data_IF_387097878331
#
_entry.id   IF_387097878331
#
_cell.length_a   1.000
_cell.length_b   1.000
_cell.length_c   1.000
_cell.angle_alpha   90.00
_cell.angle_beta   90.00
_cell.angle_gamma   90.00
#
_symmetry.space_group_name_H-M   'P 1'
#
loop_
_entity.id
_entity.type
_entity.pdbx_description
1 polymer ?
#
# COMPACT_ATOMS: atom_id res chain seq x y z
N UNK A 1 8.31 -44.25 -17.45
CA UNK A 1 9.21 -42.71 -18.21
C UNK A 1 8.73 -41.65 -17.55
N UNK A 2 9.06 -40.81 -16.46
CA UNK A 2 8.77 -39.40 -16.39
C UNK A 2 10.70 -39.01 -16.58
N UNK A 3 10.76 -37.73 -16.59
CA UNK A 3 10.19 -36.51 -16.34
C UNK A 3 10.60 -35.48 -17.88
N UNK A 4 10.00 -34.77 -18.62
CA UNK A 4 10.17 -33.69 -19.23
C UNK A 4 9.37 -32.23 -18.12
N UNK A 5 10.13 -31.47 -17.61
CA UNK A 5 10.09 -30.67 -17.19
C UNK A 5 10.56 -29.45 -18.09
N UNK A 6 9.62 -28.58 -17.83
CA UNK A 6 9.64 -26.99 -18.78
C UNK A 6 9.21 -26.08 -17.82
N UNK A 7 10.52 -25.64 -17.06
CA UNK A 7 10.44 -24.32 -16.39
C UNK A 7 10.96 -23.30 -17.24
N UNK A 8 9.36 -22.33 -17.32
CA UNK A 8 9.52 -21.15 -18.87
C UNK A 8 10.14 -20.14 -17.71
N UNK A 9 11.58 -19.85 -17.32
CA UNK A 9 11.97 -18.68 -16.80
C UNK A 9 11.80 -17.55 -17.28
N UNK A 10 10.93 -16.56 -16.99
CA UNK A 10 11.26 -15.14 -17.92
C UNK A 10 12.28 -14.22 -17.35
N UNK A 11 13.02 -13.60 -18.25
CA UNK A 11 14.25 -12.90 -17.81
C UNK A 11 14.13 -11.63 -17.29
N UNK A 12 14.12 -10.97 -16.13
CA UNK A 12 14.09 -10.24 -15.44
C UNK A 12 15.82 -9.04 -15.93
N UNK A 13 15.54 -8.39 -16.96
CA UNK A 13 16.91 -7.10 -17.61
C UNK A 13 16.56 -5.99 -16.09
N UNK A 14 17.86 -6.11 -15.36
CA UNK A 14 18.17 -5.04 -14.54
C UNK A 14 18.78 -3.18 -15.45
N UNK A 15 17.66 -2.58 -15.27
CA UNK A 15 18.45 -1.23 -15.83
C UNK A 15 18.78 -0.89 -14.58
N UNK A 16 20.20 0.19 -14.59
CA UNK A 16 21.30 0.60 -13.96
C UNK A 16 20.95 2.63 -14.53
N UNK A 17 20.73 3.20 -13.53
CA UNK A 17 20.72 5.12 -13.87
C UNK A 17 22.05 5.25 -13.01
N UNK A 18 22.92 6.12 -13.77
CA UNK A 18 23.92 6.68 -13.07
C UNK A 18 24.08 8.02 -12.98
N UNK A 19 24.60 8.89 -11.86
CA UNK A 19 25.89 9.94 -11.59
C UNK A 19 24.45 11.07 -11.39
N UNK A 20 24.56 12.09 -10.40
CA UNK A 20 25.42 12.81 -9.52
C UNK A 20 25.72 14.23 -10.12
N UNK A 21 25.83 15.06 -9.54
CA UNK A 21 26.76 16.26 -9.13
C UNK A 21 26.38 16.74 -8.37
N UNK A 22 27.27 18.03 -7.51
CA UNK A 22 27.54 18.37 -6.00
C UNK A 22 26.76 19.93 -5.66
N UNK A 23 26.71 20.21 -4.14
CA UNK A 23 26.98 20.98 -4.21
C UNK A 23 28.18 21.26 -2.58
N UNK A 24 29.16 22.07 -2.77
CA UNK A 24 30.21 22.28 -1.80
C UNK A 24 29.48 24.10 -0.97
N UNK A 25 29.82 23.89 0.38
CA UNK A 25 29.98 25.27 1.18
C UNK A 25 31.05 25.65 1.57
N UNK A 26 31.40 26.58 1.77
CA UNK A 26 33.02 27.14 2.17
C UNK A 26 32.75 27.55 3.90
N UNK A 27 33.83 27.23 4.50
CA UNK A 27 34.12 27.78 5.80
C UNK A 27 34.68 28.86 6.19
N UNK A 28 34.72 29.49 6.78
CA UNK A 28 35.56 31.09 7.72
C UNK A 28 34.96 31.01 8.66
N UNK A 29 35.57 31.66 10.42
CA UNK A 29 35.22 31.86 11.26
C UNK A 29 35.61 31.51 12.75
N UNK A 30 37.33 31.88 12.68
CA UNK A 30 38.10 31.69 14.18
C UNK A 30 36.85 31.81 15.54
N UNK A 31 37.62 30.92 16.78
CA UNK A 31 37.60 30.83 18.10
C UNK A 31 37.87 31.94 19.15
N UNK A 32 37.74 31.66 20.50
CA UNK A 32 38.89 31.55 21.41
C UNK A 32 38.11 31.13 22.84
N UNK A 33 39.18 29.40 23.11
CA UNK A 33 38.78 29.07 24.12
C UNK A 33 38.07 29.39 25.31
N UNK A 34 37.72 27.80 25.84
CA UNK A 34 38.01 27.51 27.45
C UNK A 34 37.69 26.00 27.70
N UNK A 35 38.88 25.60 28.66
CA UNK A 35 39.28 24.18 28.63
C UNK A 35 38.27 23.75 29.63
N UNK A 36 37.29 22.49 28.94
CA UNK A 36 36.37 21.07 29.77
C UNK A 36 36.39 20.44 29.46
N UNK A 37 37.31 19.63 29.87
CA UNK A 37 37.65 17.94 29.20
C UNK A 37 36.32 17.31 29.05
N UNK A 38 35.56 17.61 27.85
CA UNK A 38 34.80 15.98 27.92
C UNK A 38 35.59 14.71 27.02
N UNK A 39 34.67 13.94 27.42
CA UNK A 39 34.87 12.41 26.94
C UNK A 39 34.69 12.68 25.41
N UNK A 40 35.66 11.54 24.81
CA UNK A 40 35.77 12.05 23.09
C UNK A 40 34.41 11.72 22.39
N UNK A 41 33.72 12.38 21.65
CA UNK A 41 32.41 12.27 20.97
C UNK A 41 32.82 10.55 20.06
N UNK A 42 31.51 10.13 19.83
CA UNK A 42 31.62 9.22 19.18
C UNK A 42 31.99 9.76 17.83
N UNK A 43 32.81 10.05 17.18
CA UNK A 43 33.12 10.00 15.06
C UNK A 43 32.51 8.64 15.05
N UNK A 44 31.00 8.58 14.79
CA UNK A 44 30.68 7.23 13.91
C UNK A 44 30.67 8.07 12.61
N UNK A 45 31.51 7.97 12.24
CA UNK A 45 31.36 7.11 10.20
C UNK A 45 30.13 7.35 9.87
N UNK A 46 29.65 8.18 9.04
CA UNK A 46 28.21 8.45 8.30
C UNK A 46 28.02 7.47 7.68
N UNK A 47 28.89 6.07 7.54
CA UNK A 47 29.04 4.93 6.44
C UNK A 47 28.07 4.02 7.86
N UNK A 48 27.88 4.20 9.06
CA UNK A 48 27.70 3.28 10.48
C UNK A 48 25.86 2.83 10.38
N UNK A 49 25.35 4.21 9.69
CA UNK A 49 23.97 4.20 9.66
C UNK A 49 23.27 4.08 8.49
N UNK A 50 24.03 4.28 7.15
CA UNK A 50 23.64 3.29 6.21
C UNK A 50 23.83 1.55 5.89
N UNK A 51 24.68 1.11 6.88
CA UNK A 51 24.76 0.07 6.76
C UNK A 51 23.41 -0.36 7.60
N UNK A 52 22.95 0.09 9.13
CA UNK A 52 21.82 -0.03 10.17
C UNK A 52 20.35 0.13 8.73
N UNK A 53 20.48 1.06 8.10
CA UNK A 53 19.42 1.16 7.07
C UNK A 53 19.01 -0.46 6.39
N UNK A 54 19.88 -0.87 5.49
CA UNK A 54 20.21 -2.22 4.74
C UNK A 54 19.36 -3.06 5.55
N UNK A 55 19.66 -3.24 7.41
CA UNK A 55 18.95 -4.24 8.08
C UNK A 55 17.01 -3.88 8.50
N UNK A 56 16.85 -2.85 8.13
CA UNK A 56 16.02 -2.60 8.98
C UNK A 56 14.55 -3.28 8.01
N UNK A 57 13.94 -4.20 9.06
CA UNK A 57 13.09 -4.82 8.38
C UNK A 57 11.97 -3.72 8.72
N UNK A 58 10.69 -3.80 7.57
CA UNK A 58 9.76 -2.86 7.84
C UNK A 58 8.55 -3.53 7.97
N UNK A 59 7.57 -2.85 8.61
CA UNK A 59 5.97 -3.17 8.69
C UNK A 59 5.35 -2.02 7.50
N UNK A 60 4.55 -2.57 6.53
CA UNK A 60 3.60 -1.88 5.42
C UNK A 60 2.39 -1.80 5.74
N UNK A 61 1.33 -0.98 5.83
CA UNK A 61 0.28 -0.84 6.07
C UNK A 61 -0.15 0.02 4.35
N UNK A 62 -1.92 -1.00 3.90
CA UNK A 62 -2.36 -0.61 3.22
C UNK A 62 -3.85 -0.58 3.12
N UNK A 63 -4.17 0.91 3.15
CA UNK A 63 -5.53 1.07 3.15
C UNK A 63 -6.57 0.85 1.63
N UNK A 64 -7.64 0.15 1.78
CA UNK A 64 -8.58 0.82 0.75
C UNK A 64 -7.34 0.02 -0.96
N UNK A 65 -7.44 1.30 -1.85
CA UNK A 65 -6.77 0.67 -3.12
C UNK A 65 -5.10 0.43 -3.00
N UNK A 66 -4.60 1.63 -1.62
CA UNK A 66 -2.88 1.37 -1.38
C UNK A 66 -2.86 -0.02 -0.73
N UNK A 67 -3.69 -1.14 -1.06
CA UNK A 67 -3.70 -2.66 -0.89
C UNK A 67 -2.86 -2.65 -1.94
N UNK A 68 -2.73 -2.83 -2.68
CA UNK A 68 -2.22 -3.08 -4.50
C UNK A 68 -0.87 -2.65 -4.37
N UNK A 69 -0.05 -1.40 -4.19
CA UNK A 69 0.95 -1.13 -4.16
C UNK A 69 1.71 -1.90 -3.02
N UNK A 70 1.22 -2.02 -1.93
CA UNK A 70 2.35 -2.99 -0.91
C UNK A 70 1.85 -4.39 -1.07
N UNK A 71 1.37 -4.49 -2.17
CA UNK A 71 1.35 -6.04 -2.67
C UNK A 71 2.93 -6.36 -3.82
N UNK A 72 2.77 -5.04 -4.73
CA UNK A 72 3.94 -5.04 -5.33
C UNK A 72 5.40 -5.10 -4.56
N UNK A 73 5.55 -4.15 -3.74
CA UNK A 73 6.28 -4.38 -2.44
C UNK A 73 6.56 -5.15 -2.37
N UNK A 74 6.11 -6.50 -1.52
CA UNK A 74 6.37 -7.49 -0.81
C UNK A 74 6.99 -8.30 -1.97
N UNK A 75 6.56 -8.21 -3.39
CA UNK A 75 6.67 -8.96 -5.02
C UNK A 75 8.47 -8.38 -4.89
N UNK A 76 8.70 -7.13 -4.58
CA UNK A 76 9.69 -6.58 -4.84
C UNK A 76 10.95 -6.43 -3.91
N UNK A 77 10.43 -6.57 -2.73
CA UNK A 77 11.23 -6.97 -1.37
C UNK A 77 10.78 -7.34 -0.09
N UNK A 78 10.86 -8.78 -0.31
CA UNK A 78 10.11 -9.22 0.63
C UNK A 78 11.16 -9.92 1.69
N UNK A 79 12.31 -9.61 1.59
CA UNK A 79 13.65 -9.94 2.59
C UNK A 79 13.58 -8.31 3.17
N UNK A 80 12.81 -7.42 3.08
CA UNK A 80 12.63 -6.41 3.98
C UNK A 80 11.51 -6.38 4.63
N UNK A 81 10.58 -6.47 4.45
CA UNK A 81 9.10 -6.84 4.97
C UNK A 81 8.62 -7.88 5.94
N UNK A 82 8.70 -7.33 7.04
CA UNK A 82 8.24 -8.19 7.99
C UNK A 82 7.17 -8.57 7.89
N UNK A 83 5.92 -7.97 7.76
CA UNK A 83 4.61 -8.16 7.79
C UNK A 83 3.54 -6.99 6.99
N UNK A 84 2.83 -7.12 6.15
CA UNK A 84 2.12 -6.44 5.28
C UNK A 84 0.59 -6.82 5.83
N UNK A 85 0.17 -5.36 6.80
CA UNK A 85 -1.11 -5.29 6.98
C UNK A 85 -2.17 -4.87 5.86
N UNK A 86 -3.32 -5.21 5.80
CA UNK A 86 -3.97 -4.69 4.49
C UNK A 86 -5.63 -4.47 5.40
N UNK A 87 -5.75 -2.91 5.44
CA UNK A 87 -7.03 -2.20 6.43
C UNK A 87 -7.72 -1.80 5.40
N UNK A 88 -8.85 -2.70 5.17
CA UNK A 88 -10.22 -2.60 4.46
C UNK A 88 -9.56 -2.56 3.01
N UNK A 89 -8.82 -3.26 2.61
CA UNK A 89 -7.99 -2.85 1.33
C UNK A 89 -7.98 -4.19 0.33
N UNK A 90 -7.55 -3.88 -0.37
CA UNK A 90 -7.24 -4.87 -1.65
C UNK A 90 -6.22 -6.12 -1.36
N UNK A 91 -5.99 -6.95 -1.42
CA UNK A 91 -5.62 -8.02 -1.22
C UNK A 91 -5.05 -9.38 -2.32
N UNK A 92 -4.39 -8.89 -3.50
CA UNK A 92 -4.50 -9.78 -4.42
C UNK A 92 -4.03 -11.25 -4.41
N UNK A 93 -4.43 -12.03 -5.11
CA UNK A 93 -3.73 -13.07 -4.78
C UNK A 93 -2.36 -13.91 -5.86
N UNK A 94 -1.82 -14.85 -5.84
CA UNK A 94 -1.02 -15.11 -6.48
C UNK A 94 -1.53 -15.58 -8.16
N UNK A 95 -2.29 -16.02 -7.82
CA UNK A 95 -2.97 -17.00 -9.12
C UNK A 95 -3.56 -16.17 -10.27
N UNK A 96 -4.13 -15.10 -10.13
CA UNK A 96 -4.67 -14.12 -10.93
C UNK A 96 -3.71 -12.83 -10.95
N UNK A 97 -4.39 -12.07 -11.90
CA UNK A 97 -3.43 -10.42 -12.46
C UNK A 97 -4.21 -9.79 -11.16
N UNK A 98 -3.84 -8.60 -10.07
CA UNK A 98 -4.84 -8.21 -9.70
C UNK A 98 -5.78 -6.89 -9.79
N UNK A 99 -5.22 -6.65 -11.41
CA UNK A 99 -6.22 -5.99 -12.00
C UNK A 99 -8.13 -7.36 -11.70
N UNK A 100 -7.87 -8.35 -12.12
CA UNK A 100 -8.90 -9.31 -11.51
C UNK A 100 -10.06 -9.23 -10.22
N UNK A 101 -9.10 -8.82 -8.94
CA UNK A 101 -9.64 -8.45 -8.07
C UNK A 101 -10.85 -7.04 -7.76
N UNK A 102 -9.54 -6.05 -8.67
CA UNK A 102 -10.50 -4.75 -8.69
C UNK A 102 -11.47 -4.78 -9.88
N UNK A 103 -11.40 -5.27 -10.99
CA UNK A 103 -13.05 -5.70 -11.49
C UNK A 103 -13.84 -6.73 -10.91
N UNK A 104 -13.43 -7.72 -9.79
CA UNK A 104 -14.76 -8.03 -9.33
C UNK A 104 -15.43 -7.05 -7.98
N UNK A 105 -14.71 -6.11 -7.47
CA UNK A 105 -14.65 -5.11 -7.15
C UNK A 105 -15.91 -4.08 -7.84
N UNK A 106 -15.52 -3.78 -9.16
CA UNK A 106 -16.53 -3.09 -9.71
C UNK A 106 -18.12 -3.83 -10.41
N UNK A 107 -17.70 -4.85 -10.75
CA UNK A 107 -18.74 -6.31 -10.79
C UNK A 107 -19.81 -5.75 -9.72
N UNK A 108 -19.62 -6.03 -8.04
CA UNK A 108 -20.48 -6.23 -7.23
C UNK A 108 -20.51 -4.91 -6.56
N UNK A 109 -20.02 -3.27 -6.84
CA UNK A 109 -20.27 -2.42 -6.52
C UNK A 109 -21.38 -2.01 -7.86
N UNK A 110 -22.31 -1.79 -7.65
CA UNK A 110 -23.84 -1.72 -8.49
C UNK A 110 -23.51 0.05 -8.98
N UNK A 111 -23.60 0.08 -10.14
CA UNK A 111 -23.69 1.08 -10.95
C UNK A 111 -24.25 2.38 -9.85
N UNK A 112 -25.10 2.59 -8.64
CA UNK A 112 -25.58 3.47 -8.19
C UNK A 112 -24.55 4.22 -7.06
N UNK A 113 -23.69 2.33 -6.26
CA UNK A 113 -22.85 2.39 -5.51
C UNK A 113 -21.00 3.78 -5.75
N UNK A 114 -21.16 3.68 -7.01
CA UNK A 114 -20.25 4.69 -7.42
C UNK A 114 -20.63 5.63 -7.73
N UNK A 115 -21.64 6.12 -7.24
CA UNK A 115 -22.48 7.87 -6.89
C UNK A 115 -22.11 8.28 -7.70
N UNK A 116 -20.95 9.45 -8.04
CA UNK A 116 -21.08 10.56 -8.07
C UNK A 116 -19.62 10.68 -9.03
N UNK A 117 -18.99 9.48 -8.60
CA UNK A 117 -17.65 9.15 -9.11
C UNK A 117 -17.73 9.13 -10.53
N UNK A 118 -16.57 10.25 -11.09
CA UNK A 118 -15.98 10.95 -12.41
C UNK A 118 -14.73 9.66 -12.96
N UNK A 119 -15.02 8.84 -13.67
CA UNK A 119 -14.03 8.03 -14.83
C UNK A 119 -13.61 8.07 -15.80
N UNK A 120 -12.50 8.61 -16.00
CA UNK A 120 -11.68 8.97 -17.08
C UNK A 120 -11.46 7.29 -17.83
N UNK A 121 -11.73 7.76 -18.94
CA UNK A 121 -11.05 6.83 -19.89
C UNK A 121 -10.44 6.79 -21.24
N UNK A 122 -9.48 5.95 -21.18
CA UNK A 122 -8.80 6.25 -22.42
C UNK A 122 -9.30 5.96 -23.51
N UNK A 123 -9.12 7.31 -24.58
CA UNK A 123 -9.63 7.38 -25.53
C UNK A 123 -8.85 6.37 -26.96
N UNK A 124 -7.43 6.87 -26.36
CA UNK A 124 -6.21 6.04 -27.61
C UNK A 124 -6.48 4.48 -27.51
N UNK A 125 -6.34 4.08 -26.72
CA UNK A 125 -6.52 2.48 -26.88
C UNK A 125 -7.95 2.30 -27.37
N UNK A 126 -7.76 0.81 -27.84
CA UNK A 126 -9.64 0.45 -28.54
C UNK A 126 -9.97 -0.22 -27.58
N UNK A 127 -9.58 -0.61 -26.31
CA UNK A 127 -10.38 -1.50 -25.43
C UNK A 127 -11.34 -0.10 -24.26
N UNK A 128 -10.67 1.39 -24.49
CA UNK A 128 -11.71 2.23 -23.57
C UNK A 128 -11.43 1.74 -22.28
N UNK A 129 -10.31 1.57 -21.45
CA UNK A 129 -10.22 1.15 -20.26
C UNK A 129 -9.96 2.77 -19.34
N UNK A 130 -11.11 1.82 -18.05
CA UNK A 130 -10.83 3.05 -16.67
C UNK A 130 -9.38 3.48 -16.33
N UNK A 131 -8.88 4.97 -16.87
CA UNK A 131 -7.78 4.96 -16.76
C UNK A 131 -7.30 5.75 -15.21
N UNK A 132 -8.70 6.82 -14.95
CA UNK A 132 -8.25 7.20 -13.10
C UNK A 132 -9.55 7.49 -13.12
N UNK A 133 -9.91 7.73 -11.82
CA UNK A 133 -11.30 7.98 -11.31
C UNK A 133 -11.08 9.38 -10.25
N UNK A 134 -12.00 10.06 -10.09
CA UNK A 134 -12.06 11.15 -9.32
C UNK A 134 -13.21 10.66 -8.46
N UNK A 135 -13.48 10.85 -6.94
CA UNK A 135 -14.16 10.67 -6.25
C UNK A 135 -14.76 11.63 -5.91
N UNK A 136 -16.51 11.73 -6.18
CA UNK A 136 -17.09 12.99 -6.25
C UNK A 136 -18.02 13.11 -4.43
N UNK A 137 -18.55 14.47 -4.24
CA UNK A 137 -18.79 14.74 -3.08
C UNK A 137 -20.07 13.95 -2.19
N UNK A 138 -20.27 12.92 -3.37
CA UNK A 138 -21.72 12.17 -2.59
C UNK A 138 -21.23 10.74 -1.98
N UNK A 139 -20.00 10.48 -2.79
CA UNK A 139 -19.02 8.56 -2.64
C UNK A 139 -18.70 9.36 -1.28
N UNK A 140 -17.78 10.39 -1.54
CA UNK A 140 -17.02 10.96 -0.46
C UNK A 140 -18.08 10.81 1.25
N UNK A 141 -18.90 11.55 0.86
CA UNK A 141 -20.04 11.60 2.02
C UNK A 141 -20.30 9.99 2.71
N UNK A 142 -20.32 8.98 1.74
CA UNK A 142 -20.03 7.78 1.96
C UNK A 142 -19.68 7.20 2.23
N UNK A 143 -18.03 7.62 2.03
CA UNK A 143 -16.67 7.05 2.77
C UNK A 143 -16.06 7.83 4.17
N UNK A 144 -16.61 8.95 4.30
CA UNK A 144 -16.26 9.16 5.86
C UNK A 144 -17.82 9.10 6.35
N UNK A 145 -18.67 8.40 6.15
CA UNK A 145 -19.74 8.06 7.01
C UNK A 145 -19.46 8.06 8.48
N UNK A 146 -18.65 7.99 8.86
CA UNK A 146 -17.82 6.98 10.78
C UNK A 146 -16.95 8.31 11.10
N UNK A 147 -16.50 9.09 10.19
CA UNK A 147 -15.44 10.40 10.60
C UNK A 147 -16.78 12.09 11.10
N UNK A 148 -16.03 12.48 12.09
CA UNK A 148 -16.40 13.58 12.23
C UNK A 148 -16.20 14.40 10.40
N UNK A 149 -17.29 15.61 11.06
CA UNK A 149 -17.99 15.97 9.51
C UNK A 149 -16.56 17.10 9.19
N UNK A 150 -15.51 17.43 9.89
CA UNK A 150 -14.56 18.33 9.63
C UNK A 150 -13.74 17.77 8.55
N UNK A 151 -13.55 16.29 9.10
CA UNK A 151 -12.77 15.19 8.52
C UNK A 151 -12.94 15.14 6.65
N UNK A 152 -14.31 15.07 6.82
CA UNK A 152 -15.16 15.15 5.23
C UNK A 152 -15.22 17.13 4.17
N UNK A 153 -15.13 17.58 5.11
CA UNK A 153 -15.00 18.82 4.51
C UNK A 153 -13.14 19.05 4.17
N UNK A 154 -12.76 18.90 5.35
CA UNK A 154 -11.10 18.48 4.97
C UNK A 154 -10.72 17.44 3.63
N UNK A 155 -11.39 16.69 3.34
CA UNK A 155 -11.18 16.00 2.35
C UNK A 155 -11.55 16.04 0.60
N UNK A 156 -12.71 16.85 0.92
CA UNK A 156 -13.53 17.55 -0.08
C UNK A 156 -12.02 18.87 -0.60
N UNK A 157 -11.52 19.60 0.22
CA UNK A 157 -10.10 20.26 -0.37
C UNK A 157 -8.87 19.50 -0.73
N UNK A 158 -8.96 18.06 -0.60
CA UNK A 158 -7.84 17.83 -0.68
C UNK A 158 -7.78 16.43 -1.77
N UNK A 159 -8.74 16.07 -2.31
CA UNK A 159 -8.75 14.48 -3.19
C UNK A 159 -8.76 14.80 -4.55
N UNK A 160 -7.92 14.03 -4.81
CA UNK A 160 -7.16 14.44 -6.31
C UNK A 160 -7.89 13.08 -7.41
N UNK A 161 -7.89 13.24 -8.62
CA UNK A 161 -8.11 12.23 -9.43
C UNK A 161 -7.33 11.11 -9.33
N UNK A 162 -7.66 9.54 -8.79
CA UNK A 162 -6.17 8.59 -8.65
C UNK A 162 -5.96 7.79 -10.58
N UNK A 163 -4.82 7.88 -10.80
CA UNK A 163 -4.81 6.46 -12.07
C UNK A 163 -5.28 4.67 -10.78
N UNK A 164 -5.98 4.19 -12.20
CA UNK A 164 -6.49 2.56 -11.82
C UNK A 164 -5.03 1.99 -12.39
N UNK A 165 -4.62 2.23 -13.23
CA UNK A 165 -3.37 1.08 -13.88
C UNK A 165 -4.07 0.22 -14.56
N UNK A 166 -5.35 -0.32 -14.75
CA UNK A 166 -5.76 -1.50 -15.05
C UNK A 166 -4.67 -2.40 -16.03
N UNK A 167 -4.28 -1.73 -16.94
CA UNK A 167 -3.60 -2.31 -17.95
C UNK A 167 -2.62 -3.17 -17.40
N UNK A 168 -1.79 -2.57 -16.99
CA UNK A 168 -0.52 -2.70 -15.99
C UNK A 168 -0.41 -3.84 -15.11
N UNK A 169 -1.34 -3.62 -13.95
CA UNK A 169 -2.74 -4.71 -13.01
C UNK A 169 -3.20 -6.01 -13.98
N UNK A 170 -3.24 -5.90 -15.31
CA UNK A 170 -3.89 -6.97 -16.00
C UNK A 170 -2.90 -7.49 -16.41
N UNK A 171 -1.40 -7.33 -16.23
CA UNK A 171 -0.05 -8.67 -16.86
C UNK A 171 -0.02 -9.51 -15.70
N UNK A 172 -0.41 -10.87 -16.39
CA UNK A 172 -0.24 -12.30 -15.58
C UNK A 172 1.38 -12.51 -14.95
N UNK A 173 0.99 -13.31 -13.65
CA UNK A 173 2.28 -13.51 -13.11
C UNK A 173 2.87 -12.12 -12.13
N UNK A 174 2.09 -10.80 -11.69
CA UNK A 174 2.97 -9.89 -11.01
C UNK A 174 3.05 -10.27 -9.51
N UNK A 175 2.44 -11.70 -9.14
CA UNK A 175 2.79 -11.29 -7.77
C UNK A 175 3.14 -13.05 -7.65
N UNK A 176 4.15 -13.56 -6.77
CA UNK A 176 4.37 -14.88 -6.85
C UNK A 176 4.11 -15.21 -5.09
N UNK A 177 4.05 -16.64 -4.96
CA UNK A 177 4.40 -17.49 -4.02
C UNK A 177 5.62 -17.15 -3.19
N UNK A 178 6.99 -17.20 -4.10
CA UNK A 178 7.82 -17.22 -3.74
C UNK A 178 8.54 -15.96 -3.04
N UNK A 179 7.66 -14.71 -3.06
CA UNK A 179 7.88 -13.39 -3.22
C UNK A 179 7.12 -12.67 -1.94
N UNK A 180 5.94 -12.41 -2.95
CA UNK A 180 4.76 -11.64 -2.04
C UNK A 180 3.84 -12.87 -1.07
N UNK A 181 3.87 -14.16 -1.33
CA UNK A 181 3.12 -15.62 -1.07
C UNK A 181 4.18 -15.48 0.83
N UNK A 182 5.71 -15.25 0.90
CA UNK A 182 6.59 -15.29 1.62
C UNK A 182 6.20 -14.46 2.52
N UNK A 183 5.41 -13.11 2.33
CA UNK A 183 5.94 -11.82 3.89
C UNK A 183 4.08 -12.01 4.07
N UNK A 184 4.42 -12.32 5.77
CA UNK A 184 3.49 -12.06 6.72
C UNK A 184 2.65 -11.25 5.96
N UNK A 185 1.23 -11.73 6.15
CA UNK A 185 0.41 -10.65 6.02
C UNK A 185 -0.92 -11.15 6.82
N UNK A 186 -1.45 -9.31 7.31
CA UNK A 186 -2.62 -9.75 8.12
C UNK A 186 -4.12 -8.99 8.02
N UNK A 187 -4.93 -8.72 7.68
CA UNK A 187 -5.84 -8.35 7.31
C UNK A 187 -6.51 -7.49 8.04
N UNK A 188 -6.89 -6.27 8.35
CA UNK A 188 -7.91 -5.61 9.23
C UNK A 188 -9.65 -5.35 8.80
N UNK A 189 -10.59 -5.64 9.30
CA UNK A 189 -11.73 -5.66 8.87
C UNK A 189 -12.38 -4.96 8.93
N UNK A 190 -13.18 -4.10 8.52
CA UNK A 190 -13.79 -2.96 9.13
C UNK A 190 -15.61 -2.65 9.00
N UNK A 191 -16.06 -3.31 10.10
CA UNK A 191 -17.54 -4.13 9.65
C UNK A 191 -18.56 -3.02 9.11
N UNK A 192 -18.42 -1.89 9.33
CA UNK A 192 -19.05 -1.01 8.55
C UNK A 192 -18.70 -0.08 7.56
N UNK A 193 -18.14 -0.71 6.58
CA UNK A 193 -17.01 0.43 5.76
C UNK A 193 -18.38 0.14 4.48
N UNK A 194 -18.93 1.29 4.58
CA UNK A 194 -20.20 1.28 3.19
C UNK A 194 -19.07 1.13 1.76
N UNK A 195 -17.76 1.18 1.74
CA UNK A 195 -17.30 1.35 0.55
C UNK A 195 -16.71 0.50 0.18
N UNK A 196 -16.24 -0.58 0.62
CA UNK A 196 -15.91 -1.87 0.81
C UNK A 196 -16.13 -2.45 1.62
N UNK A 197 -17.81 -2.95 1.09
CA UNK A 197 -18.61 -3.47 2.31
C UNK A 197 -17.77 -5.01 3.00
N UNK A 198 -18.55 -5.46 4.25
CA UNK A 198 -17.55 -5.98 4.91
C UNK A 198 -17.78 -7.67 4.23
N UNK A 199 -19.11 -8.05 3.21
CA UNK A 199 -18.80 -9.18 2.49
C UNK A 199 -17.56 -8.85 1.73
N UNK A 200 -17.36 -8.18 0.86
CA UNK A 200 -16.07 -8.25 -0.13
C UNK A 200 -14.67 -8.14 0.73
N UNK A 201 -14.73 -7.77 1.72
CA UNK A 201 -13.90 -7.68 2.48
C UNK A 201 -13.26 -9.05 2.61
N UNK A 202 -14.54 -10.01 3.09
CA UNK A 202 -14.47 -11.32 3.40
C UNK A 202 -14.37 -12.18 2.35
N UNK A 203 -15.13 -12.30 0.77
CA UNK A 203 -14.71 -12.38 -0.01
C UNK A 203 -12.86 -12.91 -0.39
N UNK A 204 -12.32 -11.35 -0.29
CA UNK A 204 -11.01 -11.56 -0.74
C UNK A 204 -10.15 -11.94 0.41
N UNK A 205 -10.42 -12.01 1.46
CA UNK A 205 -9.91 -13.10 2.65
C UNK A 205 -9.86 -14.81 2.42
N UNK A 206 -11.19 -14.96 1.86
CA UNK A 206 -11.26 -16.41 1.16
C UNK A 206 -10.23 -16.82 0.05
N UNK A 207 -9.84 -16.04 -0.80
CA UNK A 207 -9.68 -16.29 -2.27
C UNK A 207 -8.08 -15.96 -1.83
N UNK A 208 -7.35 -15.06 -0.82
CA UNK A 208 -6.18 -15.48 -0.68
C UNK A 208 -6.05 -15.40 1.55
N UNK A 209 -5.73 -16.31 1.38
CA UNK A 209 -6.53 -16.43 3.47
C UNK A 209 -4.89 -15.76 3.73
N UNK A 210 -5.04 -14.19 4.59
CA UNK A 210 -3.59 -14.18 5.49
C UNK A 210 -3.70 -15.20 6.42
N UNK A 211 -2.05 -14.55 7.67
CA UNK A 211 -1.83 -15.18 8.65
C UNK A 211 -3.29 -14.85 9.46
N UNK A 212 -3.32 -14.05 9.62
CA UNK A 212 -3.72 -13.60 10.64
C UNK A 212 -5.04 -11.99 10.17
N UNK A 213 -6.44 -12.17 10.35
CA UNK A 213 -7.49 -11.17 10.52
C UNK A 213 -8.07 -10.99 11.73
N UNK A 214 -8.05 -9.24 12.07
CA UNK A 214 -9.17 -8.42 13.12
C UNK A 214 -10.05 -7.85 12.76
N UNK A 215 -11.24 -7.86 12.74
CA UNK A 215 -12.42 -7.18 12.85
C UNK A 215 -12.58 -6.25 13.85
N UNK A 216 -12.98 -4.95 13.42
CA UNK A 216 -13.00 -3.96 14.33
C UNK A 216 -14.13 -3.28 13.99
N UNK A 217 -15.61 -3.11 15.09
CA UNK A 217 -16.69 -3.51 15.12
C UNK A 217 -16.93 -1.49 15.27
N UNK A 218 -18.10 -0.88 14.48
CA UNK A 218 -18.21 0.46 14.06
C UNK A 218 -17.01 0.83 13.32
N UNK A 219 -16.98 0.42 12.58
CA UNK A 219 -15.14 0.68 11.69
C UNK A 219 -16.10 1.08 10.65
N UNK A 220 -16.06 2.07 10.15
CA UNK A 220 -16.15 3.13 8.42
C UNK A 220 -15.14 3.01 8.07
N UNK A 221 -15.08 3.15 6.35
CA UNK A 221 -14.18 3.12 5.38
C UNK A 221 -12.43 4.35 6.10
N UNK A 222 -12.80 5.01 6.13
CA UNK A 222 -11.54 5.80 6.73
C UNK A 222 -11.48 5.99 8.43
N UNK A 223 -10.92 4.41 8.55
CA UNK A 223 -11.00 3.84 9.70
C UNK A 223 -9.49 4.36 10.35
N UNK A 224 -8.52 4.82 9.90
CA UNK A 224 -7.98 5.73 10.38
C UNK A 224 -8.05 7.32 11.21
N UNK A 225 -9.30 7.97 10.87
CA UNK A 225 -9.95 8.87 11.47
C UNK A 225 -10.66 8.78 12.17
N UNK A 226 -12.15 7.84 11.93
CA UNK A 226 -13.12 7.64 12.47
C UNK A 226 -12.34 6.63 13.82
N UNK A 227 -11.55 5.50 14.27
CA UNK A 227 -10.84 5.18 14.89
C UNK A 227 -9.30 5.02 15.11
N UNK A 228 -8.86 5.67 15.34
CA UNK A 228 -7.34 5.99 15.13
C UNK A 228 -7.23 4.97 16.13
N UNK A 229 -7.19 5.22 17.66
CA UNK A 229 -6.64 4.57 18.74
C UNK A 229 -7.34 3.13 18.60
N UNK A 230 -8.11 2.57 18.37
CA UNK A 230 -8.53 1.22 18.01
C UNK A 230 -7.92 0.44 17.14
N UNK A 231 -7.32 1.22 15.69
CA UNK A 231 -6.88 0.99 14.60
C UNK A 231 -5.50 0.91 14.91
N UNK A 232 -4.52 1.81 16.17
CA UNK A 232 -3.63 1.51 16.50
C UNK A 232 -3.17 0.37 17.35
N UNK A 233 -4.14 0.14 18.22
CA UNK A 233 -4.11 -1.06 19.27
C UNK A 233 -3.88 -1.91 18.55
N UNK A 234 -5.17 -2.42 17.77
CA UNK A 234 -4.73 -3.52 16.83
C UNK A 234 -4.27 -3.82 15.86
N UNK A 235 -3.18 -2.75 15.05
CA UNK A 235 -1.89 -2.74 14.79
C UNK A 235 -0.34 -3.28 15.52
N UNK A 236 -0.72 -3.03 16.80
CA UNK A 236 0.64 -3.34 17.73
C UNK A 236 0.12 -4.45 17.88
N UNK A 237 -0.88 -5.67 18.00
CA UNK A 237 -1.28 -6.75 18.79
C UNK A 237 -0.97 -7.36 17.61
N UNK A 238 -0.88 -6.91 15.79
CA UNK A 238 -0.79 -8.04 14.91
C UNK A 238 0.92 -7.81 14.32
N UNK A 239 1.78 -6.80 14.96
CA UNK A 239 3.11 -6.54 14.94
C UNK A 239 3.72 -7.00 15.92
N UNK A 240 3.65 -7.17 16.85
CA UNK A 240 4.45 -7.33 17.95
C UNK A 240 4.22 -8.90 18.10
#
# INVERSE_FOLDING_TARGET
>A
MEPGAGTNLCPCSSYRVTRSLPWTWGAAGSTPSSSTRFPPSPTTSSRCWISWLLFLITVIFGHSYGGIPISLAMENFPGKISVAVFVSAYMPNCSDPPATLIQEFLKRSSTNSLMDCEITFDHQTSQKLPISAAFGPEYMAKMYANCPSEDLELAKTMVRPSLIFLEELSKTCLLSEERYGAVKRCYVICEEDEVMEEEFQRYIIEKSPPEDVVSIAGAGHMIMLAKPQELCSCLTELIS
#
